data_IF_211174910281
#
_entry.id   IF_211174910281
#
_cell.length_a   1.000
_cell.length_b   1.000
_cell.length_c   1.000
_cell.angle_alpha   90.00
_cell.angle_beta   90.00
_cell.angle_gamma   90.00
#
_symmetry.space_group_name_H-M   'P 1'
#
loop_
_entity.id
_entity.type
_entity.pdbx_description
1 polymer ?
#
# COMPACT_ATOMS: atom_id res chain seq x y z
N UNK A 1 -1.27 14.24 6.42
CA UNK A 1 -2.14 13.52 5.86
C UNK A 1 -2.05 11.82 6.86
N UNK A 2 -0.60 11.67 6.86
CA UNK A 2 -0.39 10.52 8.16
C UNK A 2 0.85 10.83 9.01
N UNK A 3 0.19 10.56 10.42
CA UNK A 3 0.85 10.48 11.65
C UNK A 3 1.21 9.67 12.00
N UNK A 4 2.61 9.21 12.31
CA UNK A 4 2.60 8.41 13.57
C UNK A 4 3.53 8.41 14.72
N UNK A 5 3.84 8.58 15.64
CA UNK A 5 3.81 8.91 17.11
C UNK A 5 4.26 7.97 18.07
N UNK A 6 5.55 7.39 17.94
CA UNK A 6 6.39 6.34 19.08
C UNK A 6 5.64 5.38 18.95
N UNK A 7 4.90 4.67 18.11
CA UNK A 7 4.13 3.29 17.69
C UNK A 7 4.49 1.73 18.44
N UNK A 8 4.57 1.38 19.46
CA UNK A 8 4.16 0.23 19.65
C UNK A 8 3.52 -0.86 19.48
N UNK A 9 4.20 -1.94 19.26
CA UNK A 9 3.10 -3.05 19.15
C UNK A 9 3.93 -4.43 19.35
N UNK A 10 3.21 -5.46 20.24
CA UNK A 10 3.52 -6.25 21.00
C UNK A 10 2.64 -7.65 20.20
N UNK A 11 3.43 -9.25 20.18
CA UNK A 11 2.50 -9.81 20.46
C UNK A 11 2.94 -10.97 21.35
N UNK A 12 2.74 -11.08 22.40
CA UNK A 12 3.17 -12.00 23.63
C UNK A 12 4.75 -10.88 23.26
N UNK A 13 5.87 -11.86 23.49
CA UNK A 13 7.33 -11.12 23.91
C UNK A 13 7.69 -10.70 22.94
N UNK A 14 7.23 -10.57 21.31
CA UNK A 14 7.60 -10.40 20.30
C UNK A 14 7.08 -8.80 20.07
N UNK A 15 8.45 -8.24 19.70
CA UNK A 15 7.96 -6.58 19.35
C UNK A 15 7.68 -6.80 17.96
N UNK A 16 6.79 -6.06 17.44
CA UNK A 16 6.66 -6.28 15.92
C UNK A 16 7.30 -4.74 15.52
N UNK A 17 6.76 -3.62 16.46
CA UNK A 17 7.29 -2.78 16.15
C UNK A 17 7.26 -1.57 17.38
N UNK A 18 8.62 -1.14 17.34
CA UNK A 18 9.37 -0.23 18.38
C UNK A 18 9.24 0.82 18.26
N UNK A 19 9.20 1.61 18.81
CA UNK A 19 8.35 3.29 19.70
C UNK A 19 8.77 3.63 17.67
N UNK A 20 8.22 3.18 16.83
CA UNK A 20 8.27 4.02 15.33
C UNK A 20 7.56 5.41 15.43
N UNK A 21 8.04 5.83 14.61
CA UNK A 21 7.76 7.78 13.95
C UNK A 21 8.22 8.31 12.82
N UNK A 22 7.05 8.75 11.90
CA UNK A 22 7.09 8.74 11.11
C UNK A 22 6.01 9.99 10.41
N UNK A 23 5.89 10.46 9.22
CA UNK A 23 4.61 11.37 9.14
C UNK A 23 5.06 11.53 7.43
N UNK A 24 3.60 11.55 6.38
CA UNK A 24 3.46 11.26 5.52
C UNK A 24 2.40 12.13 4.80
N UNK A 25 3.15 13.20 3.72
CA UNK A 25 2.03 14.71 3.46
C UNK A 25 1.44 14.17 1.91
N UNK A 26 0.45 15.06 2.07
CA UNK A 26 -0.78 14.59 1.23
C UNK A 26 0.01 14.55 -0.69
N UNK A 27 -0.43 14.01 -1.33
CA UNK A 27 0.10 13.49 -2.47
C UNK A 27 1.87 12.56 -2.86
N UNK A 28 2.29 12.02 -1.45
CA UNK A 28 3.39 11.75 -1.40
C UNK A 28 3.41 10.08 -1.95
N UNK A 29 3.96 9.67 -2.64
CA UNK A 29 4.33 8.52 -2.26
C UNK A 29 5.78 7.96 -1.05
N UNK A 30 5.39 6.84 0.09
CA UNK A 30 6.22 7.02 1.12
C UNK A 30 6.44 5.10 1.52
N UNK A 31 7.46 4.69 1.01
CA UNK A 31 7.92 3.14 0.92
C UNK A 31 8.46 2.72 2.40
N UNK A 32 7.49 1.87 3.20
CA UNK A 32 8.05 1.41 4.20
C UNK A 32 8.49 -0.30 4.17
N UNK A 33 10.08 -0.59 4.13
CA UNK A 33 10.77 -1.03 3.55
C UNK A 33 11.63 -1.99 4.89
N UNK A 34 11.78 -3.33 4.41
CA UNK A 34 12.30 -4.06 5.35
C UNK A 34 11.63 -5.45 4.75
N UNK A 35 12.43 -6.44 5.05
CA UNK A 35 12.71 -7.96 5.27
C UNK A 35 10.83 -8.57 5.83
N UNK A 36 10.93 -9.85 5.09
CA UNK A 36 9.41 -10.26 5.63
C UNK A 36 9.43 -10.24 7.49
N UNK A 37 8.16 -10.51 8.19
CA UNK A 37 8.62 -10.44 9.45
C UNK A 37 8.72 -8.82 10.27
N UNK A 38 9.22 -7.83 9.19
CA UNK A 38 9.64 -6.13 10.13
C UNK A 38 9.27 -6.14 10.72
N UNK A 39 7.49 -5.77 10.17
CA UNK A 39 6.40 -5.58 11.26
C UNK A 39 5.49 -4.34 9.94
N UNK A 40 5.59 -4.83 8.85
CA UNK A 40 5.40 -3.70 7.59
C UNK A 40 3.77 -3.86 7.37
N UNK A 41 2.90 -5.06 7.34
CA UNK A 41 1.64 -5.60 7.32
C UNK A 41 0.94 -5.19 8.83
N UNK A 42 1.73 -5.41 10.27
CA UNK A 42 1.20 -4.73 11.23
C UNK A 42 0.94 -2.91 11.38
N UNK A 43 2.30 -1.86 10.69
CA UNK A 43 2.00 -1.02 10.62
C UNK A 43 0.48 -0.71 9.35
N UNK A 44 0.26 -1.07 8.47
CA UNK A 44 -1.22 -0.92 7.63
C UNK A 44 -2.24 -1.62 8.38
N UNK A 45 -1.93 -2.65 9.29
CA UNK A 45 -3.19 -2.88 9.96
C UNK A 45 -3.30 -1.94 10.71
N UNK A 46 -2.63 -0.91 11.63
CA UNK A 46 -2.69 -0.23 12.53
C UNK A 46 -3.01 1.19 11.86
N UNK A 47 -2.69 1.42 10.89
CA UNK A 47 -2.89 2.97 10.48
C UNK A 47 -4.72 2.98 9.90
N UNK A 48 -4.94 1.81 9.39
CA UNK A 48 -6.04 1.06 8.77
C UNK A 48 -6.95 1.17 9.91
N UNK A 49 -7.03 0.97 11.28
CA UNK A 49 -7.26 0.92 12.17
C UNK A 49 -8.05 -0.91 13.01
N UNK A 50 -7.59 -1.52 12.04
CA UNK A 50 -7.77 -2.84 12.14
C UNK A 50 -7.23 -3.74 13.26
N UNK A 51 -6.00 -2.74 13.60
CA UNK A 51 -5.15 -3.18 14.90
C UNK A 51 -5.05 -2.35 15.41
N UNK A 52 -4.64 -2.16 16.53
CA UNK A 52 -4.51 -1.40 17.82
C UNK A 52 -3.07 -1.55 18.44
N UNK A 53 -2.50 -0.16 18.55
CA UNK A 53 -0.98 -0.35 19.22
C UNK A 53 -1.21 -0.82 20.49
N UNK A 54 0.57 -0.96 20.50
CA UNK A 54 0.13 -1.33 22.96
C UNK A 54 0.44 0.31 23.05
N UNK A 55 0.87 1.24 22.46
CA UNK A 55 0.86 2.72 22.69
C UNK A 55 1.74 3.59 21.54
N UNK A 56 1.51 4.79 22.08
CA UNK A 56 1.47 5.67 20.89
C UNK A 56 0.49 6.38 20.21
N UNK A 57 0.32 7.26 18.95
CA UNK A 57 -0.56 7.70 18.34
C UNK A 57 -0.57 7.47 16.56
N UNK A 58 -1.26 7.28 16.30
CA UNK A 58 -1.25 7.51 14.25
C UNK A 58 -2.50 8.13 14.45
N UNK A 59 -2.97 8.96 13.09
CA UNK A 59 -3.72 9.73 12.65
C UNK A 59 -3.66 9.38 11.07
N UNK A 60 -4.74 9.28 10.42
CA UNK A 60 -4.87 9.15 9.37
C UNK A 60 -6.37 10.03 8.84
N UNK A 61 -5.50 10.68 7.54
CA UNK A 61 -6.82 11.75 7.05
C UNK A 61 -7.33 13.00 8.50
N UNK A 62 -6.30 13.11 9.43
CA UNK A 62 -6.48 14.12 10.07
C UNK A 62 -7.67 13.69 11.27
N UNK A 63 -7.69 12.24 11.61
CA UNK A 63 -7.97 11.39 12.34
C UNK A 63 -7.56 10.18 12.99
N UNK A 64 -7.75 10.38 14.35
CA UNK A 64 -7.20 9.22 14.92
C UNK A 64 -7.39 7.57 14.66
N UNK A 65 -6.57 7.03 13.92
CA UNK A 65 -6.93 5.68 12.94
C UNK A 65 -7.47 4.98 13.63
N UNK A 66 -7.92 4.66 15.02
CA UNK A 66 -8.59 3.60 15.62
C UNK A 66 -9.63 4.26 15.78
N UNK A 67 -10.16 5.37 15.58
CA UNK A 67 -11.68 6.18 15.63
C UNK A 67 -12.20 6.54 14.00
N UNK A 68 -11.41 6.21 13.08
CA UNK A 68 -12.38 6.10 11.66
C UNK A 68 -13.49 5.51 11.80
N UNK A 69 -14.45 6.42 10.34
CA UNK A 69 -15.83 5.73 10.69
C UNK A 69 -15.93 5.12 9.21
N UNK A 70 -17.16 4.68 9.02
CA UNK A 70 -17.29 3.75 7.57
C UNK A 70 -16.92 4.62 6.71
N UNK A 71 -17.35 6.08 6.79
CA UNK A 71 -17.39 6.78 5.29
C UNK A 71 -15.71 7.34 5.40
N UNK A 72 -15.40 6.99 6.09
CA UNK A 72 -13.45 7.56 6.11
C UNK A 72 -12.96 6.30 5.03
N UNK A 73 -13.21 5.12 5.60
CA UNK A 73 -13.04 3.96 4.69
C UNK A 73 -13.19 4.37 3.23
N UNK A 74 -14.29 4.80 2.59
CA UNK A 74 -14.46 5.22 1.34
C UNK A 74 -13.40 6.13 0.64
N UNK A 75 -12.33 6.92 1.26
CA UNK A 75 -11.57 7.25 1.19
C UNK A 75 -9.97 6.78 0.41
N UNK A 76 -10.44 5.78 1.09
CA UNK A 76 -8.98 4.66 1.70
C UNK A 76 -9.05 3.60 0.33
N UNK A 77 -8.18 3.20 -0.21
CA UNK A 77 -7.89 2.10 -0.72
C UNK A 77 -6.89 1.27 0.08
N UNK A 78 -7.62 0.13 -0.42
CA UNK A 78 -6.10 -0.86 0.87
C UNK A 78 -5.99 -2.13 -0.75
N UNK A 79 -4.74 -3.17 -0.67
CA UNK A 79 -3.83 -4.00 -0.98
C UNK A 79 -3.46 -4.34 -0.37
N UNK A 80 -4.00 -5.88 0.71
CA UNK A 80 -3.48 -6.26 1.61
C UNK A 80 -3.37 -7.78 0.75
N UNK A 81 -2.48 -8.84 1.71
CA UNK A 81 -1.76 -10.11 1.27
C UNK A 81 -3.65 -10.99 1.58
N UNK A 82 -4.43 -10.42 1.80
CA UNK A 82 -5.65 -11.31 1.80
C UNK A 82 -6.46 -10.75 0.88
N UNK A 83 -7.12 -12.60 0.09
CA UNK A 83 -8.08 -12.55 -0.84
C UNK A 83 -9.73 -12.06 -0.72
N UNK A 84 -9.45 -10.61 -0.99
CA UNK A 84 -10.60 -10.52 -0.83
C UNK A 84 -11.37 -10.38 -1.98
N UNK A 85 -11.68 -11.40 -2.72
CA UNK A 85 -12.98 -11.70 -3.76
C UNK A 85 -13.17 -13.08 -4.12
N UNK A 86 -14.40 -13.22 -4.73
CA UNK A 86 -15.52 -14.33 -5.32
C UNK A 86 -14.80 -14.94 -6.27
N UNK A 87 -13.98 -16.56 -6.00
CA UNK A 87 -13.74 -17.18 -7.17
C UNK A 87 -14.34 -17.76 -8.10
N UNK A 88 -15.57 -17.64 -8.28
CA UNK A 88 -16.64 -17.83 -9.10
C UNK A 88 -17.13 -16.80 -9.67
N UNK A 89 -17.17 -15.49 -9.39
CA UNK A 89 -17.53 -14.35 -10.07
C UNK A 89 -16.49 -13.86 -10.87
N UNK A 90 -16.66 -13.49 -11.98
CA UNK A 90 -15.62 -12.95 -13.46
C UNK A 90 -15.47 -11.86 -12.30
N UNK A 91 -13.78 -11.51 -12.98
CA UNK A 91 -13.12 -9.85 -12.89
C UNK A 91 -14.05 -9.35 -12.38
N UNK A 92 -14.73 -8.33 -13.93
CA UNK A 92 -15.97 -7.87 -13.67
C UNK A 92 -16.84 -7.52 -12.94
N UNK A 93 -17.48 -8.77 -12.39
CA UNK A 93 -18.29 -8.87 -11.52
C UNK A 93 -18.07 -8.72 -10.11
N UNK A 94 -16.45 -8.85 -9.76
CA UNK A 94 -16.15 -8.83 -8.10
C UNK A 94 -15.84 -7.12 -7.90
N UNK A 95 -15.31 -6.69 -9.28
CA UNK A 95 -15.56 -4.99 -9.41
C UNK A 95 -16.81 -4.37 -9.51
N UNK A 96 -18.11 -5.31 -9.37
CA UNK A 96 -18.98 -4.54 -9.94
C UNK A 96 -19.65 -4.69 -8.39
N UNK A 97 -19.73 -5.43 -7.66
CA UNK A 97 -19.80 -5.55 -5.97
C UNK A 97 -19.38 -4.56 -5.56
N UNK A 98 -17.73 -3.82 -5.54
CA UNK A 98 -17.49 -3.01 -4.43
C UNK A 98 -18.11 -1.44 -5.21
N UNK A 99 -17.92 -1.72 -6.53
CA UNK A 99 -18.69 -0.31 -7.23
C UNK A 99 -20.54 0.22 -6.95
N UNK A 100 -21.03 -1.42 -6.29
CA UNK A 100 -22.40 -0.86 -6.27
C UNK A 100 -22.44 -0.54 -4.59
N UNK A 101 -21.33 -0.75 -3.80
CA UNK A 101 -21.07 -0.30 -2.28
C UNK A 101 -20.57 1.22 -2.37
N UNK A 102 -20.06 1.44 -3.26
CA UNK A 102 -19.73 2.69 -3.06
C UNK A 102 -20.56 4.00 -4.26
N UNK A 103 -21.49 3.23 -4.69
CA UNK A 103 -22.61 4.46 -5.85
C UNK A 103 -21.83 5.04 -6.53
N UNK A 104 -20.84 4.16 -7.35
CA UNK A 104 -19.62 4.07 -8.70
C UNK A 104 -20.19 3.74 -9.83
N UNK A 105 -20.37 4.40 -10.97
CA UNK A 105 -20.69 4.22 -11.89
C UNK A 105 -19.93 2.52 -12.71
N UNK A 106 -20.66 2.04 -13.52
CA UNK A 106 -20.17 1.01 -14.38
C UNK A 106 -19.26 0.98 -15.17
N UNK A 107 -18.72 2.71 -15.60
CA UNK A 107 -17.85 2.79 -16.58
C UNK A 107 -16.42 3.16 -15.48
N UNK A 108 -16.67 3.51 -14.73
CA UNK A 108 -15.39 3.62 -14.04
C UNK A 108 -15.00 2.40 -14.01
N UNK A 109 -15.39 0.70 -13.63
CA UNK A 109 -15.13 -0.77 -13.79
C UNK A 109 -14.54 -1.03 -15.02
N UNK A 110 -14.78 -0.29 -15.92
CA UNK A 110 -14.07 -0.53 -17.33
C UNK A 110 -13.11 0.61 -17.58
N UNK A 111 -12.56 1.62 -16.92
CA UNK A 111 -11.78 2.74 -16.98
C UNK A 111 -10.21 1.80 -16.20
N UNK A 112 -10.87 1.42 -15.07
CA UNK A 112 -10.01 1.07 -14.09
C UNK A 112 -9.68 -0.47 -14.55
N UNK A 113 -9.96 -1.16 -15.20
CA UNK A 113 -9.70 -2.91 -15.95
C UNK A 113 -8.47 -1.91 -16.86
N UNK A 114 -8.97 -0.98 -17.69
CA UNK A 114 -7.97 -0.63 -19.13
C UNK A 114 -6.75 0.10 -18.04
N UNK A 115 -7.17 0.23 -17.38
CA UNK A 115 -5.70 1.12 -16.47
C UNK A 115 -4.23 -0.15 -15.83
N UNK A 116 -5.42 -1.18 -15.39
CA UNK A 116 -4.64 -1.66 -14.78
C UNK A 116 -4.15 -3.02 -15.88
N UNK A 117 -4.49 -3.18 -16.87
CA UNK A 117 -4.36 -3.87 -18.03
C UNK A 117 -5.22 -5.06 -18.27
N UNK A 118 -6.57 -5.24 -17.63
CA UNK A 118 -7.12 -6.11 -17.55
C UNK A 118 -8.67 -6.57 -18.25
N UNK A 119 -8.89 -5.47 -18.97
CA UNK A 119 -9.87 -4.95 -20.05
C UNK A 119 -10.21 -6.64 -20.71
N UNK A 120 -9.52 -7.10 -21.32
CA UNK A 120 -9.98 -8.12 -22.57
C UNK A 120 -9.94 -9.54 -21.50
N UNK A 121 -9.54 -9.59 -20.12
CA UNK A 121 -10.09 -10.65 -19.23
C UNK A 121 -11.15 -10.53 -18.30
N UNK A 122 -11.91 -9.48 -18.56
CA UNK A 122 -13.28 -8.81 -17.65
C UNK A 122 -14.11 -9.61 -17.49
N UNK A 123 -14.33 -11.01 -18.17
CA UNK A 123 -15.03 -12.25 -18.02
C UNK A 123 -14.84 -13.23 -17.66
N UNK A 124 -13.76 -13.31 -17.37
CA UNK A 124 -12.80 -14.81 -16.97
C UNK A 124 -12.85 -14.94 -15.34
N UNK A 125 -13.51 -16.00 -14.21
CA UNK A 125 -13.27 -16.14 -13.24
C UNK A 125 -12.25 -16.05 -12.60
N UNK A 126 -12.56 -15.30 -11.29
CA UNK A 126 -10.86 -15.33 -10.72
C UNK A 126 -10.36 -16.23 -10.21
N UNK A 127 -11.14 -17.48 -9.99
CA UNK A 127 -10.26 -18.80 -9.79
C UNK A 127 -9.47 -18.68 -10.93
N UNK A 128 -9.28 -18.46 -12.46
CA UNK A 128 -9.02 -19.19 -13.39
C UNK A 128 -7.76 -17.68 -13.34
N UNK A 129 -7.79 -17.11 -13.17
CA UNK A 129 -7.08 -15.55 -12.75
C UNK A 129 -5.35 -16.27 -12.19
N UNK A 130 -4.33 -15.70 -13.14
CA UNK A 130 -2.83 -15.64 -12.98
C UNK A 130 -2.75 -14.83 -11.62
N UNK A 131 -1.65 -15.41 -10.67
CA UNK A 131 -1.47 -14.48 -9.39
C UNK A 131 -1.34 -13.33 -9.90
N UNK A 132 -0.19 -12.59 -10.93
CA UNK A 132 -0.35 -11.35 -11.50
C UNK A 132 -1.26 -10.77 -11.99
N UNK A 133 -2.74 -11.80 -12.66
CA UNK A 133 -3.88 -10.72 -12.93
C UNK A 133 -4.55 -10.58 -11.72
N UNK A 134 -4.65 -11.68 -10.75
CA UNK A 134 -5.07 -11.46 -9.19
C UNK A 134 -4.89 -9.93 -8.39
N UNK A 135 -3.32 -9.92 -8.80
CA UNK A 135 -2.84 -8.94 -7.63
C UNK A 135 -3.19 -7.60 -8.84
N UNK A 136 -3.30 -7.28 -9.47
CA UNK A 136 -3.73 -6.22 -10.75
C UNK A 136 -5.65 -6.19 -10.17
N UNK A 137 -6.22 -7.07 -10.30
CA UNK A 137 -7.54 -7.34 -9.78
C UNK A 137 -8.19 -6.63 -8.50
N UNK A 138 -6.77 -7.38 -7.37
CA UNK A 138 -6.73 -6.47 -5.85
C UNK A 138 -6.73 -4.79 -6.40
N UNK A 139 -5.85 -4.28 -7.29
CA UNK A 139 -5.45 -2.89 -6.83
C UNK A 139 -6.78 -2.59 -7.54
N UNK A 140 -6.89 -2.94 -8.81
CA UNK A 140 -8.21 -2.48 -9.43
C UNK A 140 -9.17 -2.03 -8.68
N UNK A 141 -9.96 -3.10 -7.22
CA UNK A 141 -10.69 -2.83 -6.27
C UNK A 141 -10.36 -2.04 -5.46
N UNK A 142 -8.97 -1.46 -5.21
CA UNK A 142 -8.24 -0.58 -4.11
C UNK A 142 -9.12 0.56 -4.86
N UNK A 143 -8.98 1.34 -6.52
CA UNK A 143 -8.88 2.03 -7.29
C UNK A 143 -10.46 2.50 -7.35
N UNK A 144 -11.28 1.54 -7.45
CA UNK A 144 -12.57 1.82 -7.63
C UNK A 144 -13.41 3.11 -7.32
N UNK A 145 -13.07 3.32 -5.90
CA UNK A 145 -13.64 4.65 -5.28
C UNK A 145 -13.00 6.17 -5.04
N UNK A 146 -11.56 5.98 -6.11
CA UNK A 146 -11.17 7.37 -5.99
C UNK A 146 -10.06 7.77 -4.84
N UNK A 147 -9.66 6.69 -3.94
CA UNK A 147 -8.85 6.87 -2.46
C UNK A 147 -8.08 8.11 -2.58
N UNK A 148 -8.37 8.42 -1.57
CA UNK A 148 -7.08 9.92 -1.29
C UNK A 148 -5.83 9.47 -0.59
N UNK A 149 -6.33 7.97 0.08
CA UNK A 149 -4.83 7.54 0.66
C UNK A 149 -4.83 6.19 0.39
N UNK A 150 -4.05 5.33 -0.69
CA UNK A 150 -3.39 4.20 -0.86
C UNK A 150 -2.74 3.18 -0.08
N UNK A 151 -3.36 1.93 0.38
CA UNK A 151 -2.06 0.92 1.06
C UNK A 151 -1.88 -0.14 0.48
N UNK A 152 -0.54 -0.40 0.03
CA UNK A 152 0.08 -1.58 -0.93
C UNK A 152 0.81 -2.14 0.14
N UNK A 153 0.17 -3.07 0.36
CA UNK A 153 1.47 -4.46 0.80
C UNK A 153 2.04 -5.52 -0.35
N UNK A 154 3.46 -4.77 -0.53
CA UNK A 154 4.06 -5.75 -1.62
C UNK A 154 3.13 -5.81 -2.99
N UNK A 155 2.94 -4.47 -3.82
CA UNK A 155 2.11 -4.61 -4.92
C UNK A 155 2.41 -4.96 -5.72
N UNK A 156 4.48 -5.27 -6.25
CA UNK A 156 4.52 -6.28 -7.50
C UNK A 156 5.13 -7.38 -7.06
N UNK A 157 5.26 -7.67 -5.76
CA UNK A 157 5.68 -9.23 -5.33
C UNK A 157 5.06 -10.02 -6.61
N UNK A 158 5.97 -10.82 -7.32
CA UNK A 158 5.57 -11.82 -7.76
C UNK A 158 5.14 -11.30 -9.00
N UNK A 159 5.00 -10.16 -9.99
CA UNK A 159 4.64 -10.08 -10.80
C UNK A 159 5.97 -9.86 -12.10
N UNK A 160 6.05 -10.29 -13.50
CA UNK A 160 6.74 -10.15 -14.13
C UNK A 160 7.50 -8.75 -14.11
N UNK A 161 8.60 -7.93 -15.05
CA UNK A 161 9.16 -6.63 -14.73
C UNK A 161 8.27 -5.78 -15.90
N UNK A 162 7.89 -6.63 -16.39
CA UNK A 162 7.22 -5.27 -17.45
C UNK A 162 5.51 -4.91 -16.86
N UNK A 163 5.22 -6.29 -16.37
CA UNK A 163 4.09 -5.71 -15.78
C UNK A 163 4.09 -4.76 -14.40
N UNK A 164 5.33 -5.33 -13.71
CA UNK A 164 5.61 -4.16 -12.45
C UNK A 164 5.76 -2.90 -12.83
N UNK A 165 6.58 -2.79 -14.09
CA UNK A 165 6.42 -1.35 -14.77
C UNK A 165 5.55 -0.75 -15.24
N UNK A 166 4.18 -1.28 -15.64
CA UNK A 166 3.03 -0.73 -15.89
C UNK A 166 2.46 -0.09 -14.24
N UNK A 167 2.78 -1.33 -13.51
CA UNK A 167 2.17 -0.38 -11.91
C UNK A 167 2.65 0.25 -11.33
N UNK A 168 3.45 0.07 -11.12
CA UNK A 168 4.88 2.00 -11.00
C UNK A 168 4.28 3.00 -11.59
N UNK A 169 4.25 2.99 -12.95
CA UNK A 169 3.73 3.86 -14.05
C UNK A 169 2.30 4.98 -13.11
N UNK A 170 1.76 3.18 -13.30
CA UNK A 170 0.15 3.76 -12.61
C UNK A 170 0.34 4.06 -10.94
N UNK A 171 0.65 4.40 -10.40
CA UNK A 171 1.46 4.48 -8.83
C UNK A 171 1.50 6.17 -9.11
N UNK A 172 2.67 6.44 -10.07
CA UNK A 172 3.13 7.62 -10.42
C UNK A 172 2.05 8.61 -10.97
N UNK A 173 1.35 8.50 -11.65
CA UNK A 173 0.07 8.84 -12.15
C UNK A 173 -1.26 9.17 -11.04
N UNK A 174 -1.24 7.97 -9.92
CA UNK A 174 -2.02 8.16 -9.18
C UNK A 174 -1.91 9.37 -8.21
N UNK A 175 -0.38 9.45 -7.98
CA UNK A 175 0.49 10.46 -6.99
C UNK A 175 0.25 11.60 -7.80
N UNK A 176 0.64 11.84 -9.32
CA UNK A 176 -0.20 13.33 -9.52
C UNK A 176 -1.16 13.92 -9.74
N UNK A 177 -1.98 13.10 -9.79
CA UNK A 177 -3.65 13.72 -8.98
C UNK A 177 -3.50 13.77 -7.59
N UNK A 178 -3.01 13.63 -6.61
CA UNK A 178 -2.89 13.87 -5.09
C UNK A 178 -3.27 12.51 -4.73
N UNK A 179 -3.10 11.49 -5.07
CA UNK A 179 -3.33 10.14 -4.42
C UNK A 179 -1.99 10.11 -3.79
N UNK A 180 -2.07 10.15 -2.23
CA UNK A 180 -1.21 9.77 -1.02
C UNK A 180 -0.83 8.13 -1.14
N UNK A 181 0.40 7.32 -1.19
CA UNK A 181 0.42 6.27 -1.52
C UNK A 181 1.42 5.77 -0.47
N UNK A 182 1.10 4.76 0.73
CA UNK A 182 1.77 4.21 1.05
C UNK A 182 2.00 2.43 0.91
N UNK A 183 3.46 2.47 0.60
CA UNK A 183 3.48 1.79 -0.07
C UNK A 183 4.48 0.10 0.95
N UNK A 184 4.49 -1.06 1.25
CA UNK A 184 5.61 -1.76 1.91
C UNK A 184 6.09 -2.56 0.70
N UNK A 185 7.31 -2.97 0.79
CA UNK A 185 8.38 -3.52 -0.21
C UNK A 185 9.18 -4.14 0.71
N UNK A 186 10.18 -5.22 0.21
CA UNK A 186 11.66 -5.73 0.65
C UNK A 186 12.28 -5.06 -0.74
N UNK A 187 12.02 -5.08 -2.06
CA UNK A 187 12.92 -4.27 -3.15
C UNK A 187 13.56 -2.78 -2.79
N UNK A 188 14.72 -2.54 -2.77
CA UNK A 188 15.01 -1.18 -2.68
C UNK A 188 15.16 -0.57 -3.78
N UNK A 189 15.57 -1.37 -5.76
CA UNK A 189 15.16 -0.83 -6.37
C UNK A 189 13.69 0.00 -6.67
N UNK A 190 12.88 -1.01 -6.11
CA UNK A 190 10.87 -0.64 -6.53
C UNK A 190 10.63 0.71 -5.63
N UNK A 191 11.71 0.78 -4.33
CA UNK A 191 11.50 1.82 -3.47
C UNK A 191 12.08 3.16 -4.21
N UNK A 192 13.32 3.19 -4.02
CA UNK A 192 14.13 4.02 -4.94
C UNK A 192 13.44 4.92 -6.06
N UNK A 193 12.79 4.02 -7.23
CA UNK A 193 12.09 4.37 -8.35
C UNK A 193 10.59 4.89 -7.67
N UNK A 194 10.23 4.35 -6.76
CA UNK A 194 8.84 5.04 -6.85
C UNK A 194 8.37 6.37 -5.90
N UNK A 195 9.41 6.15 -4.64
CA UNK A 195 9.68 6.42 -3.54
C UNK A 195 9.64 7.93 -3.21
N UNK A 196 9.13 9.12 -2.91
CA UNK A 196 9.84 10.17 -2.36
C UNK A 196 10.29 10.39 -1.21
N UNK A 197 9.92 9.40 -0.22
CA UNK A 197 10.37 9.13 1.23
C UNK A 197 10.68 7.75 1.43
N UNK A 198 11.48 7.35 2.37
CA UNK A 198 11.42 5.89 2.68
C UNK A 198 11.58 5.96 4.34
N UNK A 199 11.02 4.78 4.64
CA UNK A 199 11.47 4.51 6.63
C UNK A 199 12.05 2.65 5.85
N UNK A 200 13.44 3.10 6.45
CA UNK A 200 14.20 1.34 6.47
C UNK A 200 13.97 0.31 8.10
N UNK A 201 12.99 -0.64 7.99
CA UNK A 201 12.53 -1.26 8.99
C UNK A 201 13.10 -2.81 9.23
N UNK A 202 14.09 -3.17 10.43
CA UNK A 202 14.61 -4.23 10.73
C UNK A 202 14.43 -4.69 12.08
N UNK A 203 13.60 -5.97 12.50
CA UNK A 203 13.19 -6.76 13.54
C UNK A 203 12.32 -5.49 14.20
N UNK A 204 11.13 -4.77 14.24
CA UNK A 204 10.50 -3.94 14.51
C UNK A 204 11.52 -2.19 14.80
N UNK A 205 12.57 -2.40 14.69
CA UNK A 205 12.97 -1.06 14.58
C UNK A 205 12.97 -0.16 13.07
N UNK A 206 13.20 1.14 13.67
CA UNK A 206 13.32 2.13 12.23
C UNK A 206 14.37 2.37 12.21
N UNK A 207 15.47 1.81 10.93
CA UNK A 207 16.88 2.45 11.01
C UNK A 207 17.11 3.41 10.48
N UNK A 208 16.63 3.85 9.24
CA UNK A 208 16.76 4.43 8.39
C UNK A 208 15.70 5.59 8.23
N UNK A 209 15.37 6.91 7.89
CA UNK A 209 14.45 7.42 7.11
C UNK A 209 14.92 8.61 6.38
N UNK A 210 14.28 8.59 5.15
CA UNK A 210 14.89 9.91 4.34
C UNK A 210 14.28 9.76 2.65
N UNK A 211 14.65 10.78 1.89
CA UNK A 211 14.76 10.34 0.41
C UNK A 211 15.43 9.14 -0.01
N UNK A 212 15.22 8.32 -0.85
CA UNK A 212 16.23 7.07 -1.50
C UNK A 212 17.48 7.70 -1.53
N UNK A 213 17.89 8.94 -2.24
CA UNK A 213 19.23 9.93 -2.36
C UNK A 213 19.58 10.23 -1.28
N UNK A 214 19.14 10.50 -0.16
CA UNK A 214 19.83 10.86 1.00
C UNK A 214 20.26 9.63 2.04
N UNK A 215 19.59 8.57 1.36
CA UNK A 215 19.80 7.08 2.40
C UNK A 215 20.96 6.19 1.70
N UNK A 216 20.64 6.48 0.23
CA UNK A 216 22.04 5.81 -0.75
C UNK A 216 23.35 6.72 -0.37
N UNK A 217 23.11 8.15 -0.30
CA UNK A 217 24.27 9.11 -0.48
C UNK A 217 25.37 9.19 1.29
N UNK A 218 24.63 8.74 2.02
CA UNK A 218 24.59 8.10 3.48
C UNK A 218 25.77 6.87 3.83
N UNK A 219 24.98 5.65 3.03
CA UNK A 219 25.50 4.89 2.96
C UNK A 219 26.98 4.62 2.06
N UNK A 220 27.09 5.60 0.99
CA UNK A 220 28.19 5.82 -0.15
C UNK A 220 29.43 6.08 0.27
N UNK A 221 29.31 7.17 2.05
CA UNK A 221 30.09 7.92 2.46
C UNK A 221 30.45 7.06 3.40
N UNK A 222 30.11 6.40 4.48
CA UNK A 222 30.10 5.22 5.08
C UNK A 222 31.22 4.00 4.62
N UNK A 223 30.86 3.69 3.39
CA UNK A 223 31.70 3.03 2.60
C UNK A 223 33.19 3.20 2.44
N UNK A 224 33.61 4.78 2.28
CA UNK A 224 34.77 5.08 2.32
C UNK A 224 35.75 5.63 3.09
N UNK A 225 35.05 5.31 4.49
CA UNK A 225 35.60 5.76 5.86
C UNK A 225 36.02 4.33 6.05
N UNK A 226 36.25 3.22 5.58
CA UNK A 226 36.56 1.77 6.45
C UNK A 226 37.84 1.35 4.67
#
# INVERSE_FOLDING_TARGET
MIKVERVIKRFGDNVALNQISFSINEGEIFGFLGPSGSGKTTMINILTGQLQANSGKTELLGKDSQKLLPSDFEELGLVGDTSGYYEKLSLYNNLLLFARLYGVSKSRIEEILKQVGLYDSKDTPAEKLSTGMRQRMLLARALINYPKVLFLDEPTSGLDPTTSKKIHKLLQELKERGTTIFLTTHDMNEATLLCDNLALLNKGDLIEQGSPSEIIQKYNTEKKLQ
#
